data_IF_515859652901
#
_entry.id   IF_515859652901
#
_cell.length_a   1.000
_cell.length_b   1.000
_cell.length_c   1.000
_cell.angle_alpha   90.00
_cell.angle_beta   90.00
_cell.angle_gamma   90.00
#
_symmetry.space_group_name_H-M   'P 1'
#
loop_
_entity.id
_entity.type
_entity.pdbx_description
1 polymer ?
#
# COMPACT_ATOMS: atom_id res chain seq x y z
N UNK A 1 1.86 -21.64 -21.73
CA UNK A 1 2.37 -22.95 -21.16
C UNK A 1 3.69 -23.53 -22.02
N UNK A 2 3.60 -24.45 -23.07
CA UNK A 2 4.27 -24.71 -24.01
C UNK A 2 4.77 -24.01 -25.15
N UNK A 3 4.11 -23.41 -25.65
CA UNK A 3 4.26 -22.12 -26.89
C UNK A 3 5.34 -21.03 -26.22
N UNK A 4 5.29 -20.93 -24.76
CA UNK A 4 5.93 -19.60 -24.17
C UNK A 4 7.59 -20.09 -23.88
N UNK A 5 7.33 -21.35 -23.82
CA UNK A 5 8.50 -22.24 -23.35
C UNK A 5 9.67 -21.91 -24.98
N UNK A 6 9.02 -22.64 -26.05
CA UNK A 6 9.63 -22.72 -26.96
C UNK A 6 9.95 -20.70 -27.53
N UNK A 7 9.01 -19.99 -27.52
CA UNK A 7 9.77 -18.19 -27.39
C UNK A 7 10.77 -18.38 -26.89
N UNK A 8 10.55 -18.37 -25.85
CA UNK A 8 12.42 -18.20 -24.49
C UNK A 8 13.21 -18.89 -25.47
N UNK A 9 13.25 -19.82 -25.54
CA UNK A 9 14.20 -21.09 -25.83
C UNK A 9 14.70 -20.14 -27.28
N UNK A 10 14.13 -20.30 -27.64
CA UNK A 10 14.17 -19.43 -29.47
C UNK A 10 15.31 -18.21 -28.91
N UNK A 11 14.92 -17.47 -28.21
CA UNK A 11 15.23 -16.46 -28.08
C UNK A 11 16.48 -16.51 -27.15
N UNK A 12 16.67 -17.16 -26.43
CA UNK A 12 17.85 -17.18 -25.74
C UNK A 12 18.88 -17.91 -26.70
N UNK A 13 18.81 -18.87 -27.55
CA UNK A 13 19.87 -19.24 -28.16
C UNK A 13 20.79 -18.30 -29.23
N UNK A 14 19.90 -16.99 -29.43
CA UNK A 14 20.85 -15.90 -30.17
C UNK A 14 21.68 -15.22 -29.16
N UNK A 15 21.48 -15.42 -27.71
CA UNK A 15 22.66 -15.00 -26.51
C UNK A 15 22.01 -13.61 -26.43
N UNK A 16 21.18 -12.92 -26.43
CA UNK A 16 20.84 -11.59 -26.01
C UNK A 16 21.43 -10.84 -25.31
N UNK A 17 21.50 -9.76 -25.23
CA UNK A 17 22.01 -8.98 -24.45
C UNK A 17 20.65 -8.42 -23.47
N UNK A 18 19.65 -8.37 -24.09
CA UNK A 18 18.76 -8.18 -23.11
C UNK A 18 17.51 -9.05 -23.05
N UNK A 19 16.52 -9.16 -22.25
CA UNK A 19 14.67 -10.16 -22.47
C UNK A 19 14.31 -9.02 -21.88
N UNK A 20 13.13 -8.75 -22.91
CA UNK A 20 11.84 -7.56 -22.60
C UNK A 20 10.67 -8.87 -22.57
N UNK A 21 9.90 -8.63 -21.62
CA UNK A 21 8.65 -9.45 -21.29
C UNK A 21 7.49 -8.47 -21.52
N UNK A 22 6.45 -8.58 -22.47
CA UNK A 22 5.39 -7.63 -22.24
C UNK A 22 4.17 -8.56 -22.16
N UNK A 23 3.44 -8.52 -20.91
CA UNK A 23 2.37 -9.24 -20.32
C UNK A 23 2.37 -10.79 -20.29
N UNK A 24 4.06 -11.55 -19.96
CA UNK A 24 3.86 -12.79 -20.69
C UNK A 24 2.64 -13.97 -19.84
N UNK A 25 2.08 -13.67 -18.96
CA UNK A 25 1.17 -14.45 -17.72
C UNK A 25 -0.23 -14.32 -18.44
N UNK A 26 -0.29 -12.99 -18.83
CA UNK A 26 -1.54 -12.71 -18.67
C UNK A 26 -3.07 -13.43 -19.28
N UNK A 27 -2.64 -14.10 -20.30
CA UNK A 27 -3.41 -15.19 -20.88
C UNK A 27 -3.78 -16.96 -20.00
N UNK A 28 -2.85 -16.62 -19.52
CA UNK A 28 -2.51 -18.08 -18.63
C UNK A 28 -3.80 -18.34 -17.19
N UNK A 29 -4.22 -19.39 -16.67
CA UNK A 29 -5.14 -19.68 -15.76
C UNK A 29 -3.97 -19.34 -14.51
N UNK A 30 -4.18 -19.37 -13.44
CA UNK A 30 -3.68 -18.66 -12.13
C UNK A 30 -2.63 -19.73 -11.93
N UNK A 31 -3.04 -21.11 -11.64
CA UNK A 31 -2.27 -22.19 -11.67
C UNK A 31 -0.89 -22.57 -12.19
N UNK A 32 -1.10 -22.45 -13.84
CA UNK A 32 -0.34 -22.39 -14.67
C UNK A 32 0.60 -21.39 -14.79
N UNK A 33 -0.24 -20.11 -14.34
CA UNK A 33 0.91 -18.71 -13.96
C UNK A 33 1.94 -19.06 -13.09
N UNK A 34 1.34 -19.26 -11.72
CA UNK A 34 2.66 -19.77 -10.56
C UNK A 34 3.80 -20.55 -11.10
N UNK A 35 3.41 -21.86 -11.51
CA UNK A 35 4.28 -22.43 -12.15
C UNK A 35 5.45 -22.03 -13.09
N UNK A 36 4.82 -21.24 -14.14
CA UNK A 36 5.55 -20.63 -15.38
C UNK A 36 6.83 -19.91 -14.74
N UNK A 37 6.19 -18.64 -13.71
CA UNK A 37 6.47 -17.95 -12.93
C UNK A 37 7.99 -18.42 -12.41
N UNK A 38 7.79 -19.18 -11.69
CA UNK A 38 9.03 -20.05 -10.89
C UNK A 38 9.73 -20.77 -11.58
N UNK A 39 9.44 -20.56 -13.21
CA UNK A 39 10.64 -21.95 -13.75
C UNK A 39 11.05 -20.60 -14.77
N UNK A 40 10.76 -19.20 -14.69
CA UNK A 40 11.47 -18.38 -15.77
C UNK A 40 12.29 -17.32 -14.78
N UNK A 41 11.96 -17.38 -13.72
CA UNK A 41 12.88 -17.02 -13.00
C UNK A 41 14.32 -17.69 -12.56
N UNK A 42 13.89 -19.03 -12.38
CA UNK A 42 14.65 -20.38 -12.35
C UNK A 42 15.79 -20.25 -13.94
N UNK A 43 15.31 -19.62 -14.62
CA UNK A 43 15.79 -19.99 -16.19
C UNK A 43 16.54 -18.59 -16.41
N UNK A 44 16.29 -17.35 -16.24
CA UNK A 44 16.94 -16.31 -15.53
C UNK A 44 18.02 -16.14 -15.14
N UNK A 45 18.12 -16.76 -13.70
CA UNK A 45 19.07 -16.81 -12.32
C UNK A 45 20.12 -17.82 -13.09
N UNK A 46 20.08 -18.51 -13.60
CA UNK A 46 21.21 -19.80 -14.63
C UNK A 46 21.85 -18.62 -16.06
N UNK A 47 21.00 -18.27 -16.61
CA UNK A 47 21.34 -17.63 -17.45
C UNK A 47 22.22 -15.99 -17.61
N UNK A 48 22.04 -15.52 -16.39
CA UNK A 48 22.14 -14.46 -16.38
C UNK A 48 21.89 -13.10 -16.55
N UNK A 49 20.94 -12.99 -18.24
CA UNK A 49 20.64 -12.32 -18.95
C UNK A 49 19.71 -11.17 -18.26
N UNK A 50 19.70 -9.65 -18.13
CA UNK A 50 19.21 -8.38 -17.68
C UNK A 50 17.78 -8.61 -18.40
N UNK A 51 16.09 -9.14 -17.77
CA UNK A 51 15.35 -9.07 -18.02
C UNK A 51 14.25 -8.02 -17.65
N UNK A 52 13.47 -7.57 -18.61
CA UNK A 52 12.52 -6.68 -18.45
C UNK A 52 11.00 -7.03 -18.76
N UNK A 53 10.32 -7.39 -17.43
CA UNK A 53 8.73 -6.95 -17.73
C UNK A 53 8.10 -6.45 -17.38
N UNK A 54 7.11 -6.22 -18.10
CA UNK A 54 5.91 -5.66 -18.16
C UNK A 54 4.67 -6.18 -18.02
N UNK A 55 4.14 -5.75 -16.93
CA UNK A 55 2.75 -6.28 -16.33
C UNK A 55 2.03 -5.51 -15.81
N UNK A 56 0.60 -5.79 -15.88
CA UNK A 56 -0.29 -5.02 -14.71
C UNK A 56 -0.82 -6.05 -13.59
N UNK A 57 0.00 -6.82 -13.07
CA UNK A 57 -0.40 -8.15 -11.86
C UNK A 57 0.76 -7.86 -10.78
N UNK A 58 0.28 -7.55 -9.99
CA UNK A 58 0.78 -6.55 -8.83
C UNK A 58 1.86 -8.34 -8.26
N UNK A 59 1.42 -9.11 -8.04
CA UNK A 59 2.14 -10.11 -7.74
C UNK A 59 3.41 -10.68 -8.29
N UNK A 60 2.81 -10.70 -9.68
CA UNK A 60 4.72 -10.93 -10.31
C UNK A 60 5.52 -10.00 -10.29
N UNK A 61 4.97 -8.74 -10.17
CA UNK A 61 6.02 -7.52 -9.91
C UNK A 61 6.74 -7.99 -8.98
N UNK A 62 5.87 -8.23 -7.50
CA UNK A 62 6.63 -8.68 -6.26
C UNK A 62 7.29 -10.26 -6.49
N UNK A 63 6.77 -11.13 -6.92
CA UNK A 63 7.29 -12.50 -6.75
C UNK A 63 8.59 -12.16 -8.20
N UNK A 64 8.78 -11.26 -9.15
CA UNK A 64 10.01 -12.01 -9.84
C UNK A 64 10.62 -10.61 -10.07
N UNK A 65 10.46 -9.34 -9.47
CA UNK A 65 11.42 -8.09 -9.92
C UNK A 65 12.02 -8.37 -8.72
N UNK A 66 13.53 -8.59 -8.86
CA UNK A 66 14.61 -7.63 -8.46
C UNK A 66 14.27 -6.07 -7.82
N UNK A 67 14.12 -5.59 -8.97
CA UNK A 67 13.57 -4.21 -8.88
C UNK A 67 12.09 -3.89 -9.89
N UNK A 68 11.49 -3.08 -8.91
CA UNK A 68 10.18 -2.52 -9.59
C UNK A 68 10.21 -1.34 -9.92
N UNK A 69 9.56 -0.69 -11.40
CA UNK A 69 9.46 0.58 -11.76
C UNK A 69 7.70 0.84 -11.82
N UNK A 70 7.26 1.91 -10.97
CA UNK A 70 5.64 1.93 -10.90
C UNK A 70 5.58 2.76 -11.72
N UNK A 71 5.01 2.99 -12.54
CA UNK A 71 4.32 3.85 -13.54
C UNK A 71 3.04 4.43 -13.43
N UNK A 72 3.02 5.95 -13.59
CA UNK A 72 1.49 6.23 -14.01
C UNK A 72 1.65 7.33 -14.77
N UNK A 73 0.85 7.70 -15.60
CA UNK A 73 0.22 7.92 -16.83
C UNK A 73 1.68 8.73 -17.65
N UNK A 74 2.57 7.14 -17.82
CA UNK A 74 3.86 7.71 -18.45
C UNK A 74 4.74 8.20 -17.74
N UNK A 75 4.63 8.31 -16.55
CA UNK A 75 5.72 8.78 -15.77
C UNK A 75 6.22 7.72 -15.01
N UNK A 76 7.50 7.80 -14.22
CA UNK A 76 8.33 6.84 -13.42
C UNK A 76 7.96 7.05 -11.86
N UNK A 77 6.88 6.99 -11.20
CA UNK A 77 6.41 7.35 -9.63
C UNK A 77 7.83 6.91 -8.51
N UNK A 78 8.43 5.62 -8.93
CA UNK A 78 9.19 5.41 -8.08
C UNK A 78 9.96 3.91 -8.55
N UNK A 79 10.78 3.89 -7.85
CA UNK A 79 12.00 2.79 -8.75
C UNK A 79 12.68 1.95 -7.26
N UNK A 80 12.53 0.53 -7.30
CA UNK A 80 12.68 0.33 -5.78
C UNK A 80 12.92 -1.30 -5.59
N UNK A 81 13.32 -1.90 -4.40
CA UNK A 81 13.18 -3.31 -4.62
C UNK A 81 11.64 -3.39 -3.92
N UNK A 82 11.30 -4.60 -4.35
CA UNK A 82 9.98 -4.92 -4.16
C UNK A 82 9.43 -4.35 -2.52
N UNK A 83 10.52 -5.11 -1.78
CA UNK A 83 9.97 -4.16 -0.07
C UNK A 83 10.07 -2.76 -0.09
N UNK A 84 11.14 -2.12 -0.73
CA UNK A 84 11.59 -0.61 -0.57
C UNK A 84 9.72 -0.28 -1.12
N UNK A 85 9.18 -0.27 -2.38
CA UNK A 85 8.20 -0.13 -3.14
C UNK A 85 6.57 -0.27 -2.60
N UNK A 86 7.09 -1.72 -1.72
CA UNK A 86 5.75 -2.13 -0.83
C UNK A 86 5.44 -1.32 0.47
N UNK A 87 6.73 -0.83 1.04
CA UNK A 87 6.61 -0.97 2.60
C UNK A 87 6.57 0.74 2.54
N UNK A 88 7.56 1.28 2.16
CA UNK A 88 7.97 2.77 1.86
C UNK A 88 7.32 3.44 0.47
N UNK A 89 5.60 3.37 0.34
CA UNK A 89 5.70 3.93 -1.33
C UNK A 89 5.93 5.69 -1.29
N UNK A 90 6.37 5.92 -2.27
CA UNK A 90 6.36 7.20 -2.77
C UNK A 90 5.50 8.30 -2.83
N UNK A 91 4.41 7.90 -3.26
CA UNK A 91 3.23 8.55 -3.65
C UNK A 91 2.10 7.43 -3.36
N UNK A 92 0.78 8.11 -2.80
CA UNK A 92 -0.50 7.38 -2.65
C UNK A 92 -0.91 6.38 -3.67
N UNK A 93 -0.62 6.69 -5.10
CA UNK A 93 -0.80 6.26 -6.16
C UNK A 93 0.26 4.50 -6.21
N UNK A 94 1.65 4.74 -6.01
CA UNK A 94 2.42 3.48 -5.45
C UNK A 94 1.46 2.67 -4.28
N UNK A 95 1.10 3.56 -3.41
CA UNK A 95 0.46 2.75 -2.00
C UNK A 95 -0.59 1.69 -2.32
N UNK A 96 -1.79 2.24 -3.33
CA UNK A 96 -2.90 1.81 -3.78
C UNK A 96 -2.53 0.79 -4.99
N UNK A 97 -1.53 0.86 -5.73
CA UNK A 97 -1.47 0.28 -6.69
C UNK A 97 -0.73 -1.33 -5.99
N UNK A 98 0.30 -1.58 -5.50
CA UNK A 98 0.93 -2.92 -4.83
C UNK A 98 0.21 -3.67 -4.06
N UNK A 99 -1.30 -3.38 -3.84
CA UNK A 99 -1.96 -3.86 -2.54
C UNK A 99 -2.91 -2.79 -2.25
N UNK A 100 -3.38 -3.75 -0.83
CA UNK A 100 -4.20 -2.83 0.06
C UNK A 100 -3.89 -2.02 0.75
N UNK A 101 -4.29 -0.78 1.02
CA UNK A 101 -3.94 0.58 1.78
C UNK A 101 -4.81 1.35 2.48
N UNK A 102 -4.60 1.27 3.83
CA UNK A 102 -5.48 2.14 4.24
C UNK A 102 -4.99 3.61 4.53
N UNK A 103 -5.87 4.50 3.96
CA UNK A 103 -5.16 5.95 3.76
C UNK A 103 -5.98 6.87 4.86
N UNK A 104 -5.15 7.68 5.78
CA UNK A 104 -5.87 9.01 6.91
C UNK A 104 -5.66 10.03 6.04
N UNK A 105 -6.15 10.97 5.96
CA UNK A 105 -6.01 12.33 6.08
C UNK A 105 -5.81 13.28 7.33
N UNK A 106 -4.58 14.03 7.38
CA UNK A 106 -4.59 14.94 8.66
C UNK A 106 -4.05 16.03 8.48
N UNK A 107 -3.68 16.86 9.52
CA UNK A 107 -2.91 18.40 9.54
C UNK A 107 -2.26 17.75 10.93
N UNK A 108 -1.06 18.67 10.72
CA UNK A 108 0.17 18.84 11.54
C UNK A 108 -0.37 19.90 12.23
N UNK A 109 -0.80 19.50 13.95
CA UNK A 109 -1.19 20.74 14.54
C UNK A 109 -0.52 20.44 15.84
N UNK A 110 0.22 21.67 16.69
CA UNK A 110 0.61 21.54 17.94
C UNK A 110 1.71 20.48 18.38
N UNK A 111 2.46 19.68 17.50
CA UNK A 111 3.69 18.72 17.83
C UNK A 111 2.35 17.57 18.14
N UNK A 112 0.83 17.46 17.26
CA UNK A 112 0.37 16.40 16.97
C UNK A 112 0.09 16.41 15.67
N UNK A 113 0.00 15.15 15.04
CA UNK A 113 -1.00 15.05 13.80
C UNK A 113 -2.02 14.47 13.69
N UNK A 114 -3.35 15.09 13.54
CA UNK A 114 -4.57 14.56 13.44
C UNK A 114 -5.30 14.39 12.45
N UNK A 115 -6.04 12.88 12.15
CA UNK A 115 -6.42 12.45 11.33
C UNK A 115 -7.60 12.18 11.49
N UNK A 116 -8.55 13.04 11.51
CA UNK A 116 -10.17 13.22 11.93
C UNK A 116 -10.16 12.55 13.48
N UNK A 117 -10.73 11.26 13.36
CA UNK A 117 -10.91 10.47 14.79
C UNK A 117 -9.35 10.23 15.63
N UNK A 118 -8.22 9.88 14.81
CA UNK A 118 -7.37 9.70 15.46
C UNK A 118 -5.78 10.63 15.84
N UNK A 119 -5.38 10.18 16.77
CA UNK A 119 -4.20 11.25 16.85
C UNK A 119 -2.61 10.63 17.18
N UNK A 120 -1.59 11.40 16.42
CA UNK A 120 -0.51 10.74 16.32
C UNK A 120 0.61 11.83 16.69
N UNK A 121 1.58 11.42 17.45
CA UNK A 121 2.76 12.63 17.76
C UNK A 121 3.69 12.98 17.03
N UNK A 122 4.18 13.63 16.25
CA UNK A 122 4.94 14.75 15.04
C UNK A 122 6.20 13.83 15.63
N UNK A 123 6.19 13.61 16.52
CA UNK A 123 8.19 12.67 17.02
C UNK A 123 8.21 11.71 16.06
N UNK A 124 6.96 10.94 15.74
CA UNK A 124 7.03 9.95 14.89
C UNK A 124 6.68 10.61 13.15
N UNK A 125 6.98 11.26 12.96
CA UNK A 125 7.13 12.14 11.56
C UNK A 125 8.46 12.55 11.43
N UNK A 126 9.38 12.41 9.82
CA UNK A 126 10.02 13.46 9.90
C UNK A 126 10.18 15.05 9.98
N UNK A 127 11.41 15.39 10.32
CA UNK A 127 11.48 17.07 10.38
C UNK A 127 11.09 17.72 9.16
N UNK A 128 10.54 16.88 8.43
CA UNK A 128 10.35 17.63 6.92
C UNK A 128 9.17 18.29 6.58
N UNK A 129 8.23 17.93 7.31
CA UNK A 129 6.88 18.74 7.66
C UNK A 129 6.64 19.72 8.70
N UNK A 130 6.06 20.67 8.10
CA UNK A 130 5.73 21.72 9.15
C UNK A 130 3.75 22.05 10.24
N UNK A 131 3.62 22.78 10.80
CA UNK A 131 2.70 22.99 11.64
C UNK A 131 1.54 23.97 10.13
N UNK A 132 0.40 23.44 10.28
CA UNK A 132 -0.39 23.75 9.51
C UNK A 132 -0.40 22.78 8.16
N UNK A 133 0.40 21.95 7.50
CA UNK A 133 0.34 21.21 6.91
C UNK A 133 -0.16 20.07 6.66
N UNK A 134 -1.02 20.35 5.63
CA UNK A 134 -2.32 18.56 5.15
C UNK A 134 -1.24 17.41 4.77
N UNK A 135 -1.58 16.59 5.67
CA UNK A 135 -0.61 14.91 5.39
C UNK A 135 -1.69 14.14 4.99
N UNK A 136 -1.25 12.74 4.32
CA UNK A 136 -1.80 11.52 4.25
C UNK A 136 -0.71 10.48 5.25
N UNK A 137 -1.58 9.66 6.34
CA UNK A 137 -1.07 8.77 6.33
C UNK A 137 -1.50 7.07 5.95
N UNK A 138 -0.54 6.81 5.66
CA UNK A 138 -0.44 5.29 4.71
C UNK A 138 0.16 4.13 5.22
N UNK A 139 -1.12 3.06 5.76
CA UNK A 139 -0.30 2.07 6.60
C UNK A 139 -1.25 0.78 5.69
N UNK A 140 -0.42 -0.13 6.08
CA UNK A 140 -0.70 -1.32 5.09
C UNK A 140 -1.94 -2.15 6.15
N UNK A 141 -3.25 -2.90 5.55
CA UNK A 141 -3.93 -3.56 6.96
C UNK A 141 -3.17 -5.19 7.52
N UNK A 142 -1.97 -5.24 7.21
CA UNK A 142 -1.03 -6.18 7.83
C UNK A 142 -0.35 -5.54 8.81
N UNK A 143 0.21 -4.40 9.10
CA UNK A 143 0.50 -3.23 10.00
C UNK A 143 -0.49 -2.73 11.17
N UNK A 144 -1.48 -3.24 11.25
CA UNK A 144 -2.56 -2.83 12.23
C UNK A 144 -2.74 -3.95 12.95
N UNK A 145 -2.21 -3.79 14.37
CA UNK A 145 -2.71 -5.02 15.42
C UNK A 145 -3.63 -4.08 16.15
N UNK A 146 -4.53 -5.36 16.36
CA UNK A 146 -5.69 -4.96 17.28
C UNK A 146 -5.10 -5.62 19.29
N UNK A 147 -5.53 -4.67 19.97
CA UNK A 147 -5.97 -4.96 21.45
C UNK A 147 -7.09 -4.52 22.05
N UNK A 148 -7.45 -5.21 23.06
CA UNK A 148 -8.98 -4.71 23.97
C UNK A 148 -8.24 -4.18 24.65
N UNK A 149 -7.04 -3.82 25.35
CA UNK A 149 -6.31 -2.80 25.95
C UNK A 149 -5.80 -1.83 24.77
N UNK A 150 -5.37 -0.72 25.42
CA UNK A 150 -4.36 0.09 24.93
C UNK A 150 -2.97 0.16 24.99
N UNK A 151 -2.53 -1.02 25.91
CA UNK A 151 -1.05 -1.53 25.92
C UNK A 151 -0.68 -2.01 24.33
N UNK A 152 0.07 -1.47 24.00
CA UNK A 152 0.96 -2.33 22.94
C UNK A 152 2.35 -2.66 23.06
N UNK A 153 2.98 -3.23 22.15
CA UNK A 153 4.36 -3.77 22.35
C UNK A 153 5.28 -2.66 22.36
N UNK A 154 6.73 -2.43 22.45
CA UNK A 154 7.46 -1.11 21.72
C UNK A 154 7.56 -1.47 20.47
N UNK A 155 7.59 -0.11 20.28
CA UNK A 155 7.70 -0.10 18.74
C UNK A 155 6.21 0.10 17.56
N UNK A 156 4.77 -0.09 19.27
CA UNK A 156 4.31 0.15 17.85
C UNK A 156 3.10 1.74 18.03
N UNK A 157 2.79 2.25 17.51
CA UNK A 157 2.44 3.80 17.73
C UNK A 157 0.46 3.79 17.97
N UNK A 158 -0.29 3.95 19.01
CA UNK A 158 -1.52 3.84 19.16
C UNK A 158 -2.12 4.86 18.32
N UNK A 159 -2.71 4.47 17.30
CA UNK A 159 -3.78 5.49 16.48
C UNK A 159 -4.97 5.97 17.26
N UNK A 160 -6.37 4.86 17.47
CA UNK A 160 -7.24 5.42 18.14
C UNK A 160 -8.19 3.94 18.82
N UNK A 161 -9.08 4.02 19.64
CA UNK A 161 -10.30 3.33 19.85
C UNK A 161 -11.10 3.12 18.22
N UNK A 162 -11.77 1.57 18.26
CA UNK A 162 -12.51 1.90 17.47
C UNK A 162 -13.17 0.62 17.43
N UNK A 163 -14.55 0.28 16.68
CA UNK A 163 -15.64 -0.41 16.79
C UNK A 163 -15.61 -1.73 15.43
N UNK A 164 -15.54 -2.90 15.57
CA UNK A 164 -15.53 -4.31 14.47
C UNK A 164 -16.82 -4.09 13.95
N UNK A 165 -16.41 -3.35 12.65
CA UNK A 165 -18.13 -3.27 11.54
C UNK A 165 -18.52 -5.21 11.61
N UNK A 166 -17.40 -5.50 11.09
CA UNK A 166 -17.24 -6.66 10.22
C UNK A 166 -15.99 -7.88 10.08
N UNK A 167 -16.21 -9.12 10.15
CA UNK A 167 -15.16 -9.96 10.34
C UNK A 167 -15.52 -10.74 8.77
N UNK A 168 -14.20 -10.76 8.20
CA UNK A 168 -14.15 -11.22 7.01
C UNK A 168 -12.98 -12.52 7.32
N UNK A 169 -13.95 -13.90 6.81
CA UNK A 169 -12.50 -15.26 7.03
C UNK A 169 -11.81 -14.96 5.35
N UNK A 170 -11.08 -14.98 5.33
CA UNK A 170 -10.03 -15.23 4.12
C UNK A 170 -9.06 -16.32 3.82
N UNK A 171 -9.52 -17.77 4.77
CA UNK A 171 -8.09 -18.67 4.28
C UNK A 171 -7.01 -18.39 5.66
N UNK A 172 -6.00 -18.06 5.48
CA UNK A 172 -4.40 -17.55 6.39
C UNK A 172 -4.79 -16.67 7.22
N UNK A 173 -5.77 -15.26 6.92
CA UNK A 173 -5.66 -14.80 8.14
C UNK A 173 -7.42 -14.19 7.47
N UNK A 174 -7.75 -13.43 9.17
CA UNK A 174 -8.91 -12.80 9.03
C UNK A 174 -8.67 -10.99 8.07
N UNK A 175 -9.77 -10.65 7.40
CA UNK A 175 -9.95 -9.07 7.32
C UNK A 175 -11.20 -8.98 8.23
N UNK A 176 -10.90 -7.74 9.10
CA UNK A 176 -11.15 -6.96 10.27
C UNK A 176 -11.57 -5.57 9.41
N UNK A 177 -13.19 -4.54 9.30
CA UNK A 177 -13.37 -3.88 8.90
C UNK A 177 -13.87 -3.08 10.45
N UNK A 178 -13.35 -1.92 10.76
CA UNK A 178 -12.94 -1.56 12.22
C UNK A 178 -13.61 0.31 11.68
N UNK A 179 -14.55 0.50 12.31
CA UNK A 179 -15.09 2.00 12.03
C UNK A 179 -14.51 2.45 13.23
N UNK A 180 -13.51 4.06 12.93
CA UNK A 180 -12.66 4.89 14.40
C UNK A 180 -13.85 5.34 15.20
N UNK A 181 -13.43 5.17 16.58
CA UNK A 181 -13.84 6.50 17.23
C UNK A 181 -13.13 7.48 17.37
N UNK A 182 -13.59 8.68 17.76
CA UNK A 182 -13.15 10.25 17.89
C UNK A 182 -12.29 9.74 19.43
N UNK A 183 -10.86 9.85 19.17
CA UNK A 183 -10.42 9.86 20.15
C UNK A 183 -10.71 10.85 21.72
N UNK A 184 -10.83 10.56 22.36
CA UNK A 184 -11.67 11.31 23.41
C UNK A 184 -10.57 12.13 23.93
N UNK A 185 -10.22 12.95 23.48
CA UNK A 185 -8.94 14.03 24.19
C UNK A 185 -8.43 15.28 23.08
N UNK A 186 -9.33 16.27 23.31
CA UNK A 186 -9.44 17.68 22.68
C UNK A 186 -9.19 18.02 21.30
N UNK A 187 -9.73 17.65 20.34
CA UNK A 187 -9.74 18.66 19.43
C UNK A 187 -11.20 18.54 18.43
N UNK A 188 -12.12 19.71 18.38
CA UNK A 188 -13.10 19.75 17.53
C UNK A 188 -13.02 19.60 15.94
N UNK A 189 -13.99 18.58 15.81
CA UNK A 189 -14.10 18.40 13.92
C UNK A 189 -14.29 19.99 13.24
N UNK A 190 -13.20 19.50 12.21
CA UNK A 190 -13.59 20.58 10.68
C UNK A 190 -13.33 19.55 9.76
N UNK A 191 -14.48 19.36 9.05
CA UNK A 191 -15.19 18.50 7.91
C UNK A 191 -14.18 18.50 7.07
N UNK A 192 -13.12 17.93 6.84
CA UNK A 192 -11.73 17.74 5.68
C UNK A 192 -12.06 16.25 4.91
N UNK A 193 -11.98 16.30 3.45
CA UNK A 193 -12.63 14.91 2.72
C UNK A 193 -11.90 14.07 3.25
N UNK A 194 -12.66 12.51 3.00
CA UNK A 194 -12.14 11.34 2.75
C UNK A 194 -12.03 10.21 1.61
N UNK A 195 -10.60 9.75 1.44
CA UNK A 195 -10.29 8.94 0.38
C UNK A 195 -9.30 7.67 0.56
N UNK A 196 -9.28 6.74 0.06
CA UNK A 196 -9.92 5.66 -0.48
C UNK A 196 -9.12 4.16 0.21
N UNK A 197 -10.29 3.01 -0.03
CA UNK A 197 -10.00 1.57 -0.19
C UNK A 197 -10.70 0.66 -0.80
N UNK A 198 -9.97 0.73 -1.87
CA UNK A 198 -10.19 -0.34 -2.93
C UNK A 198 -10.81 -1.95 -2.62
N UNK A 199 -12.32 -1.74 -1.67
CA UNK A 199 -13.51 -2.38 -1.90
C UNK A 199 -15.17 -1.82 -1.17
N UNK A 200 -15.79 -1.60 -1.69
CA UNK A 200 -16.95 -1.05 -1.74
C UNK A 200 -17.51 0.41 -1.70
N UNK A 201 -17.99 0.93 -2.44
CA UNK A 201 -18.30 2.32 -2.93
C UNK A 201 -19.68 2.56 -1.89
N UNK A 202 -19.70 2.60 -0.46
CA UNK A 202 -20.56 3.46 0.10
C UNK A 202 -20.20 4.50 1.13
N UNK A 203 -21.03 5.52 1.07
CA UNK A 203 -21.46 6.76 1.34
C UNK A 203 -21.24 6.42 2.92
N UNK A 204 -20.35 6.47 3.79
CA UNK A 204 -20.00 6.73 5.36
C UNK A 204 -19.31 8.02 5.89
N UNK A 205 -19.69 8.78 6.82
CA UNK A 205 -19.34 9.71 6.97
C UNK A 205 -17.76 9.47 7.96
N UNK A 206 -18.08 8.04 8.00
CA UNK A 206 -16.50 7.56 8.63
C UNK A 206 -15.98 6.41 8.06
N UNK A 207 -15.52 6.57 7.29
CA UNK A 207 -14.92 5.33 6.60
C UNK A 207 -13.55 4.16 7.37
N UNK A 208 -14.19 3.00 7.15
CA UNK A 208 -13.81 1.79 8.17
C UNK A 208 -11.89 2.08 8.14
N UNK A 209 -11.00 1.27 8.80
CA UNK A 209 -9.49 0.62 8.76
C UNK A 209 -9.83 -0.61 8.82
N UNK A 210 -8.81 -1.01 7.43
CA UNK A 210 -8.68 -2.15 7.44
C UNK A 210 -7.52 -3.05 8.12
N UNK A 211 -8.30 -4.06 8.79
CA UNK A 211 -7.01 -4.79 9.32
C UNK A 211 -7.26 -6.14 9.12
N UNK A 212 -5.38 -6.71 8.68
CA UNK A 212 -5.65 -8.22 8.69
C UNK A 212 -4.73 -8.98 9.92
N UNK A 213 -5.77 -10.31 10.46
CA UNK A 213 -4.90 -10.80 11.24
C UNK A 213 -4.39 -12.30 10.89
N UNK A 214 -3.70 -12.61 10.97
CA UNK A 214 -3.26 -13.89 10.60
C UNK A 214 -3.45 -14.66 11.77
N UNK A 215 -3.94 -16.38 11.82
CA UNK A 215 -4.12 -17.17 12.51
C UNK A 215 -3.93 -16.94 13.40
N UNK A 216 -2.60 -17.18 14.21
CA UNK A 216 -1.77 -17.22 15.35
C UNK A 216 -2.41 -15.96 16.50
N UNK A 217 -2.29 -14.43 15.80
CA UNK A 217 -3.39 -13.69 16.40
C UNK A 217 -4.79 -13.85 16.38
N UNK A 218 -5.67 -13.94 15.71
CA UNK A 218 -6.99 -14.74 15.45
C UNK A 218 -7.16 -15.66 16.98
N UNK A 219 -6.36 -16.92 16.96
CA UNK A 219 -6.35 -17.59 18.32
C UNK A 219 -5.98 -17.25 19.01
N UNK A 220 -5.52 -16.44 19.27
CA UNK A 220 -5.01 -15.41 20.88
C UNK A 220 -5.99 -14.85 21.27
N UNK A 221 -7.10 -14.29 20.53
CA UNK A 221 -8.49 -13.85 21.04
C UNK A 221 -8.99 -13.34 19.78
N UNK A 222 -10.32 -13.79 20.03
CA UNK A 222 -11.69 -13.85 19.07
C UNK A 222 -12.12 -12.66 19.75
N UNK A 223 -11.95 -11.90 18.22
CA UNK A 223 -12.96 -11.07 17.98
C UNK A 223 -14.73 -11.14 17.51
N UNK A 224 -15.49 -10.07 18.22
CA UNK A 224 -16.74 -9.91 17.70
C UNK A 224 -17.36 -8.82 16.78
N UNK A 225 -18.55 -8.95 16.24
CA UNK A 225 -18.74 -7.73 15.75
C UNK A 225 -19.65 -6.91 16.17
N UNK A 226 -18.82 -5.79 16.75
CA UNK A 226 -19.42 -4.83 17.93
C UNK A 226 -18.69 -4.61 18.89
N UNK A 227 -17.67 -5.29 18.90
CA UNK A 227 -16.20 -5.41 19.87
C UNK A 227 -15.71 -4.00 20.00
N UNK A 228 -15.00 -3.54 20.77
CA UNK A 228 -14.31 -2.27 21.26
C UNK A 228 -12.93 -2.82 21.28
N UNK A 229 -12.18 -2.13 20.36
CA UNK A 229 -10.59 -2.69 19.65
C UNK A 229 -9.80 -1.30 20.18
N UNK A 230 -8.39 -1.30 20.50
CA UNK A 230 -7.70 -0.53 20.15
C UNK A 230 -6.78 -0.76 19.04
N UNK A 231 -6.46 0.51 17.94
CA UNK A 231 -5.80 -0.05 17.22
C UNK A 231 -4.14 0.49 17.43
N UNK A 232 -3.50 -0.20 17.52
CA UNK A 232 -1.95 -0.09 16.81
C UNK A 232 -1.29 -0.29 15.46
N UNK A 233 -0.35 1.18 15.22
CA UNK A 233 0.25 0.81 13.84
C UNK A 233 1.93 0.18 13.87
N UNK A 234 2.39 -1.00 13.25
CA UNK A 234 3.64 -1.41 13.47
C UNK A 234 4.36 -0.38 12.40
N UNK A 235 3.77 -0.24 11.68
CA UNK A 235 4.62 0.09 10.26
C UNK A 235 3.62 1.50 9.53
N UNK A 236 3.93 2.41 9.55
CA UNK A 236 3.40 3.63 8.52
C UNK A 236 3.76 4.48 8.16
N UNK A 237 3.75 4.90 6.64
CA UNK A 237 4.27 6.21 5.92
C UNK A 237 3.65 7.29 6.14
N UNK A 238 4.56 8.68 6.28
CA UNK A 238 3.54 10.13 6.24
C UNK A 238 3.64 10.56 4.59
N UNK A 239 2.92 10.90 4.10
CA UNK A 239 2.91 11.58 2.56
C UNK A 239 2.48 12.92 2.79
N UNK A 240 2.90 13.73 1.90
CA UNK A 240 2.44 14.95 2.17
C UNK A 240 1.06 15.08 1.24
N UNK A 241 -0.02 15.87 1.94
CA UNK A 241 -1.15 15.56 1.28
C UNK A 241 -1.26 17.00 -0.19
N UNK A 242 0.04 16.99 -0.85
CA UNK A 242 -0.31 17.69 -2.23
C UNK A 242 -1.45 17.07 -2.80
N UNK A 243 -2.85 17.89 -2.42
CA UNK A 243 -3.38 17.68 -3.79
C UNK A 243 -3.52 18.17 -5.28
N UNK A 244 -3.11 16.97 -6.13
CA UNK A 244 -2.46 17.16 -7.57
C UNK A 244 -3.38 18.54 -7.63
N UNK A 245 -2.08 19.14 -7.84
CA UNK A 245 -2.28 20.45 -9.15
C UNK A 245 -2.20 20.13 -10.35
N UNK A 246 -3.31 19.12 -10.74
CA UNK A 246 -3.67 19.47 -12.02
C UNK A 246 -4.09 20.53 -12.12
N UNK A 247 -3.29 21.92 -13.20
CA UNK A 247 -3.95 22.84 -13.37
C UNK A 247 -2.06 23.70 -14.24
N UNK A 248 -1.89 23.49 -15.10
CA UNK A 248 -1.50 24.41 -16.36
C UNK A 248 -0.20 25.23 -15.83
N UNK A 249 1.00 24.33 -16.11
CA UNK A 249 2.55 24.79 -16.07
C UNK A 249 2.35 24.56 -17.65
N UNK A 250 2.43 24.77 -18.41
CA UNK A 250 3.11 25.22 -19.78
C UNK A 250 4.39 26.12 -19.54
N UNK A 251 4.92 25.70 -19.94
CA UNK A 251 6.49 26.89 -20.01
C UNK A 251 6.31 27.68 -21.79
N UNK A 252 5.67 29.05 -21.21
CA UNK A 252 5.55 29.95 -21.83
C UNK A 252 7.02 29.95 -22.56
N UNK A 253 7.73 29.71 -23.72
CA UNK A 253 8.43 29.59 -24.39
C UNK A 253 8.43 31.40 -24.89
N UNK A 254 9.04 32.63 -24.20
CA UNK A 254 9.03 33.78 -25.09
C UNK A 254 10.20 33.94 -25.90
N UNK A 255 10.18 33.45 -26.99
CA UNK A 255 10.80 33.68 -28.03
C UNK A 255 10.76 35.50 -28.22
N UNK A 256 11.99 36.38 -28.00
CA UNK A 256 12.34 37.57 -27.99
C UNK A 256 12.73 37.35 -29.76
N UNK A 257 12.73 38.26 -30.38
CA UNK A 257 13.00 38.65 -31.56
C UNK A 257 14.22 39.69 -31.52
#
# INVERSE_FOLDING_TARGET
GQQQRVAIARTLAYNPEVLLFDEPFGALDAQTRVHLRREIRALLNKVKVPAIFITHDQEEALELGDRIAVINVGHIEQIGTPREVYNNPASEYVATFLGAANILEGTIIRGHVVFGNAQMPTRLLDDRFKEGQAVKLIFRPEDVLLRKTQEFPAGHACLSSGVVEEISFVGAYERVRIRLEASGGACETSDTPFYLTTETPERSNAKPVIATRPKPETNAFRLRTGDRVFLGLSSFTVLPNNARTSATSQPTITAQQ
#
